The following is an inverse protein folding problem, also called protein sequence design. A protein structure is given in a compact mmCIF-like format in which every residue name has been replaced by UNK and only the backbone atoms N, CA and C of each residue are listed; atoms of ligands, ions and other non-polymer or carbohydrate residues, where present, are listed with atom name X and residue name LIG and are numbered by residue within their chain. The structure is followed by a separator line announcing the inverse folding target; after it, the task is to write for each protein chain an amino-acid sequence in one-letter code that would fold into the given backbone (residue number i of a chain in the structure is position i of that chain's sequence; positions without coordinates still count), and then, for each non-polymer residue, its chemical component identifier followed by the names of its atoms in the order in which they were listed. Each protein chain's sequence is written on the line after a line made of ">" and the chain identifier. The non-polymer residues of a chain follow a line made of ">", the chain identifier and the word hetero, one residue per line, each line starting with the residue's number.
data_IF_669481149558
#
_entry.id   IF_669481149558
#
_cell.length_a   1.000
_cell.length_b   1.000
_cell.length_c   1.000
_cell.angle_alpha   90.00
_cell.angle_beta   90.00
_cell.angle_gamma   90.00
#
_symmetry.space_group_name_H-M   'P 1'
#
loop_
_entity.id
_entity.type
_entity.pdbx_description
1 polymer ?
#
# COMPACT_ATOMS: atom_id res chain seq x y z
N UNK A 1 -4.48 6.24 -66.06
CA UNK A 1 -6.04 5.70 -65.56
C UNK A 1 -6.29 4.64 -64.70
N UNK A 2 -6.42 4.67 -63.18
CA UNK A 2 -6.78 3.98 -61.81
C UNK A 2 -8.26 2.84 -62.41
N UNK A 3 -8.28 1.34 -62.88
CA UNK A 3 -8.68 0.44 -62.93
C UNK A 3 -9.08 0.12 -61.61
N UNK A 4 -10.58 -0.24 -61.74
CA UNK A 4 -11.32 -1.10 -60.95
C UNK A 4 -10.46 -1.65 -59.64
N UNK A 5 -9.22 -2.63 -60.46
CA UNK A 5 -8.86 -3.20 -59.97
C UNK A 5 -7.73 -2.58 -59.23
N UNK A 6 -7.65 -1.40 -59.25
CA UNK A 6 -7.11 -0.34 -58.10
C UNK A 6 -7.29 0.09 -56.70
N UNK A 7 -8.35 -0.13 -57.10
CA UNK A 7 -9.32 0.69 -56.04
C UNK A 7 -9.55 -0.84 -54.67
N UNK A 8 -9.50 -1.63 -55.51
CA UNK A 8 -10.13 -2.84 -54.73
C UNK A 8 -8.32 -3.63 -53.96
N UNK A 9 -7.15 -3.14 -54.55
CA UNK A 9 -6.01 -3.64 -53.95
C UNK A 9 -5.32 -2.67 -52.86
N UNK A 10 -6.41 -0.90 -53.63
CA UNK A 10 -5.55 -0.02 -52.41
C UNK A 10 -6.62 0.11 -50.77
N UNK A 11 -7.81 -0.67 -50.96
CA UNK A 11 -9.24 -0.87 -50.09
C UNK A 11 -8.37 -2.83 -49.59
N UNK A 12 -8.08 -3.46 -49.76
CA UNK A 12 -7.80 -4.72 -49.28
C UNK A 12 -6.23 -4.13 -48.73
N UNK A 13 -4.84 -3.46 -48.90
CA UNK A 13 -4.32 -2.83 -48.11
C UNK A 13 -4.57 -1.82 -46.95
N UNK A 14 -5.34 -1.46 -46.94
CA UNK A 14 -6.18 -0.07 -46.09
C UNK A 14 -6.76 -1.35 -44.87
N UNK A 15 -7.81 -2.22 -45.17
CA UNK A 15 -7.79 -3.06 -44.70
C UNK A 15 -7.50 -3.84 -43.68
N UNK A 16 -6.32 -4.59 -44.27
CA UNK A 16 -4.92 -5.14 -43.55
C UNK A 16 -4.20 -4.61 -42.78
N UNK A 17 -3.56 -2.87 -43.37
CA UNK A 17 -3.39 -2.17 -42.33
C UNK A 17 -4.09 -2.15 -40.94
N UNK A 18 -5.03 -1.85 -41.27
CA UNK A 18 -6.35 -1.80 -40.40
C UNK A 18 -5.86 -2.79 -38.97
N UNK A 19 -6.39 -3.60 -39.39
CA UNK A 19 -6.25 -5.27 -38.79
C UNK A 19 -5.09 -5.15 -37.78
N UNK A 20 -4.10 -5.07 -38.76
CA UNK A 20 -2.47 -5.31 -38.01
C UNK A 20 -2.24 -4.02 -36.71
N UNK A 21 -2.82 -2.94 -37.22
CA UNK A 21 -2.06 -1.78 -36.67
C UNK A 21 -3.24 -1.83 -34.88
N UNK A 22 -4.75 -2.34 -35.38
CA UNK A 22 -5.70 -2.38 -34.64
C UNK A 22 -5.32 -3.35 -33.36
N UNK A 23 -4.72 -4.56 -33.51
CA UNK A 23 -4.59 -5.56 -32.97
C UNK A 23 -3.59 -5.30 -31.96
N UNK A 24 -2.28 -4.58 -32.52
CA UNK A 24 -1.27 -3.76 -32.07
C UNK A 24 -1.52 -2.86 -30.98
N UNK A 25 -2.50 -1.92 -31.13
CA UNK A 25 -2.72 -1.26 -30.30
C UNK A 25 -3.85 -1.63 -29.58
N UNK A 26 -4.97 -2.92 -29.46
CA UNK A 26 -5.35 -3.65 -28.46
C UNK A 26 -4.24 -3.96 -27.33
N UNK A 27 -3.38 -4.86 -27.98
CA UNK A 27 -2.24 -5.46 -26.96
C UNK A 27 -1.60 -4.59 -25.93
N UNK A 28 -1.32 -3.72 -26.59
CA UNK A 28 -0.42 -2.71 -25.81
C UNK A 28 -1.39 -2.12 -24.78
N UNK A 29 -2.59 -1.19 -25.27
CA UNK A 29 -3.71 -0.69 -24.21
C UNK A 29 -3.88 -2.07 -23.48
N UNK A 30 -3.89 -2.71 -23.43
CA UNK A 30 -4.50 -4.06 -22.29
C UNK A 30 -3.37 -4.16 -21.65
N UNK A 31 -2.44 -4.66 -21.77
CA UNK A 31 -1.13 -4.58 -21.42
C UNK A 31 -0.58 -3.14 -20.08
N UNK A 32 -1.30 -1.93 -20.91
CA UNK A 32 -0.44 -0.92 -20.02
C UNK A 32 -1.84 -0.43 -18.99
N UNK A 33 -2.77 -1.08 -19.38
CA UNK A 33 -4.26 -1.52 -18.23
C UNK A 33 -4.25 -1.79 -17.46
N UNK A 34 -4.07 -3.04 -17.55
CA UNK A 34 -3.85 -4.26 -16.46
C UNK A 34 -3.07 -4.09 -15.36
N UNK A 35 -1.52 -3.48 -16.14
CA UNK A 35 -0.51 -2.89 -15.20
C UNK A 35 -0.80 -1.99 -14.36
N UNK A 36 -1.54 -0.75 -15.08
CA UNK A 36 -1.81 0.29 -14.01
C UNK A 36 -2.74 -0.22 -13.12
N UNK A 37 -3.91 -0.80 -13.50
CA UNK A 37 -5.00 -1.13 -12.88
C UNK A 37 -4.51 -1.74 -11.27
N UNK A 38 -3.55 -2.74 -11.71
CA UNK A 38 -2.61 -3.70 -10.17
C UNK A 38 -2.19 -3.09 -9.76
N UNK A 39 -0.84 -1.94 -10.23
CA UNK A 39 -0.20 -1.40 -9.63
C UNK A 39 -1.05 0.21 -8.67
N UNK A 40 -1.94 0.54 -9.42
CA UNK A 40 -3.22 1.33 -8.51
C UNK A 40 -3.93 0.40 -7.01
N UNK A 41 -3.64 -1.26 -7.57
CA UNK A 41 -4.37 -1.49 -6.10
C UNK A 41 -3.52 -2.24 -5.04
N UNK A 42 -2.38 -2.44 -5.50
CA UNK A 42 -1.31 -2.86 -4.91
C UNK A 42 -1.11 -1.35 -3.96
N UNK A 43 -0.83 -0.34 -4.54
CA UNK A 43 -0.42 0.76 -4.04
C UNK A 43 -1.71 1.53 -2.72
N UNK A 44 -2.81 1.33 -2.86
CA UNK A 44 -3.75 1.56 -1.87
C UNK A 44 -3.63 0.20 -0.76
N UNK A 45 -3.68 -1.25 -1.08
CA UNK A 45 -2.91 -2.26 -0.43
C UNK A 45 -1.91 -1.89 0.33
N UNK A 46 -1.06 -1.05 0.09
CA UNK A 46 0.80 -0.81 0.30
C UNK A 46 0.62 -0.08 1.71
N UNK A 47 -0.19 0.97 1.37
CA UNK A 47 -0.72 2.38 2.11
C UNK A 47 -1.27 1.75 3.46
N UNK A 48 -2.74 1.15 3.33
CA UNK A 48 -3.53 0.16 4.32
C UNK A 48 -2.26 -0.26 5.57
N UNK A 49 -1.37 -1.10 4.75
CA UNK A 49 -0.47 -2.17 5.46
C UNK A 49 0.62 -0.99 6.15
N UNK A 50 1.10 -0.61 5.37
CA UNK A 50 2.19 0.41 6.00
C UNK A 50 1.21 1.56 7.35
N UNK A 51 0.10 1.61 7.60
CA UNK A 51 -0.36 2.70 8.01
C UNK A 51 -0.58 1.48 9.83
N UNK A 52 -0.70 0.50 9.28
CA UNK A 52 -1.27 -0.39 10.62
C UNK A 52 0.07 -1.00 10.68
N UNK A 53 1.14 -0.59 10.77
CA UNK A 53 3.15 -1.05 10.91
C UNK A 53 3.32 0.28 11.61
N UNK A 54 2.38 1.55 10.86
CA UNK A 54 3.42 2.41 11.72
C UNK A 54 2.69 3.16 13.28
N UNK A 55 1.28 2.25 12.83
CA UNK A 55 0.44 2.73 14.24
C UNK A 55 1.37 1.85 15.57
N UNK A 56 1.32 0.47 14.40
CA UNK A 56 2.54 -0.54 15.91
C UNK A 56 3.82 -0.27 16.18
N UNK A 57 4.30 0.72 15.23
CA UNK A 57 5.85 1.47 15.64
C UNK A 57 5.42 2.05 16.48
N UNK A 58 4.74 3.42 16.22
CA UNK A 58 4.50 4.29 17.27
C UNK A 58 4.01 3.70 18.75
N UNK A 59 3.24 2.95 18.76
CA UNK A 59 2.96 2.69 19.99
C UNK A 59 3.77 1.86 20.86
N UNK A 60 5.12 0.97 20.28
CA UNK A 60 6.24 0.58 20.52
C UNK A 60 7.22 1.74 20.99
N UNK A 61 7.11 2.91 20.30
CA UNK A 61 8.03 4.28 20.52
C UNK A 61 7.80 4.84 21.93
N UNK A 62 6.24 4.57 21.97
CA UNK A 62 5.96 5.54 23.02
C UNK A 62 5.65 5.04 24.22
N UNK A 63 5.71 3.43 24.05
CA UNK A 63 5.90 2.23 25.42
C UNK A 63 7.29 1.71 25.48
N UNK A 64 8.17 2.43 24.53
CA UNK A 64 9.80 2.48 25.19
C UNK A 64 10.43 3.52 25.70
N UNK A 65 9.75 4.71 25.54
CA UNK A 65 9.74 6.16 26.31
C UNK A 65 8.85 6.19 27.18
N UNK A 66 8.44 5.53 27.96
CA UNK A 66 7.52 5.10 28.99
C UNK A 66 8.45 4.45 29.93
N UNK A 67 8.53 5.15 31.57
CA UNK A 67 9.28 4.40 32.27
C UNK A 67 8.88 3.01 32.72
N UNK A 68 9.52 1.53 33.33
CA UNK A 68 8.41 0.86 33.92
C UNK A 68 7.44 1.03 35.02
N UNK A 69 7.59 2.03 35.67
CA UNK A 69 7.13 2.52 36.60
C UNK A 69 5.31 3.35 36.08
N UNK A 70 5.46 3.77 34.87
CA UNK A 70 4.45 4.33 34.01
C UNK A 70 3.56 3.03 33.56
N UNK A 71 4.47 2.31 32.84
CA UNK A 71 4.18 1.37 32.00
C UNK A 71 2.86 0.36 32.81
N UNK A 72 3.66 -0.18 34.44
CA UNK A 72 2.86 -0.67 34.90
C UNK A 72 1.79 -0.11 35.60
N UNK A 73 1.46 1.31 35.85
CA UNK A 73 0.55 2.24 36.31
C UNK A 73 -0.84 2.00 35.09
N UNK A 74 -0.25 2.19 33.95
CA UNK A 74 -1.36 1.94 33.05
C UNK A 74 -1.97 0.88 32.89
N UNK A 75 -0.92 -0.58 32.90
CA UNK A 75 -1.31 -1.67 32.70
C UNK A 75 -2.36 -1.93 34.15
N UNK A 76 -2.23 -1.89 35.17
CA UNK A 76 -2.98 -2.07 36.08
C UNK A 76 -4.35 -1.10 36.57
N UNK A 77 -4.18 -0.04 36.21
CA UNK A 77 -5.40 0.68 36.08
C UNK A 77 -6.38 0.50 35.14
N UNK A 78 -6.13 0.06 33.87
CA UNK A 78 -6.69 -0.87 33.10
C UNK A 78 -7.30 -1.86 33.16
N UNK A 79 -6.88 -2.45 34.23
CA UNK A 79 -7.53 -4.37 34.67
C UNK A 79 -7.86 -3.89 35.77
N UNK A 80 -8.24 -2.92 36.29
CA UNK A 80 -8.84 -2.52 37.62
C UNK A 80 -7.84 -3.06 39.29
N UNK A 81 -7.07 -3.53 39.20
CA UNK A 81 -5.91 -3.95 39.61
C UNK A 81 -5.31 -3.01 40.82
N UNK A 82 -5.14 -3.17 42.19
CA UNK A 82 -4.20 -2.22 43.14
C UNK A 82 -2.77 -1.75 42.50
N UNK A 83 -2.72 0.03 42.71
CA UNK A 83 -1.65 0.05 41.70
C UNK A 83 -0.21 -0.10 42.58
N UNK A 84 -0.77 -0.39 44.13
CA UNK A 84 0.48 -0.10 44.80
C UNK A 84 1.74 -1.39 44.97
N UNK A 85 1.30 -2.01 44.15
CA UNK A 85 2.63 -2.81 43.07
C UNK A 85 3.44 -2.45 42.84
N UNK A 86 2.69 -1.32 42.02
CA UNK A 86 4.28 -0.32 41.15
C UNK A 86 5.45 0.35 41.92
N UNK A 87 4.12 0.35 42.91
CA UNK A 87 5.34 1.73 44.26
C UNK A 87 6.82 1.32 44.42
N UNK A 88 6.95 -0.25 44.38
CA UNK A 88 8.20 -0.82 44.36
C UNK A 88 9.06 -0.40 43.03
N UNK A 89 8.20 0.05 42.14
CA UNK A 89 9.17 0.47 40.87
C UNK A 89 9.44 1.92 40.99
N UNK A 90 8.70 2.75 41.66
CA UNK A 90 9.31 4.02 41.69
C UNK A 90 10.64 4.23 41.85
N UNK A 91 11.62 4.05 42.19
CA UNK A 91 13.03 4.11 42.26
C UNK A 91 13.46 3.92 41.04
N UNK A 92 13.22 3.26 40.26
CA UNK A 92 13.67 3.06 38.96
C UNK A 92 13.31 3.32 37.84
N UNK A 93 12.22 4.67 38.14
CA UNK A 93 11.78 5.68 37.42
C UNK A 93 12.70 7.11 37.56
N UNK A 94 13.49 6.99 38.92
CA UNK A 94 14.29 7.99 39.39
C UNK A 94 15.56 8.09 39.22
N UNK A 95 16.04 6.73 38.82
CA UNK A 95 17.27 6.42 37.60
C UNK A 95 17.12 6.10 36.41
N UNK A 96 16.52 6.35 35.57
CA UNK A 96 16.39 6.31 33.96
C UNK A 96 16.54 7.79 33.78
N UNK A 97 17.46 8.37 33.10
CA UNK A 97 17.79 9.49 32.54
C UNK A 97 17.47 10.48 31.49
#
# INVERSE_FOLDING_TARGET
>A
MFGLFDWIKVGAGFTAGALVAGSAAYWIGHAVGDSAGYARRISEVAIADGKATMERKGDDAALQNMSDYDLCLVGLRGGGLPVDACEQLRPVREEQP
#
